data_IF_513811512263
#
_entry.id   IF_513811512263
#
_cell.length_a   1.000
_cell.length_b   1.000
_cell.length_c   1.000
_cell.angle_alpha   90.00
_cell.angle_beta   90.00
_cell.angle_gamma   90.00
#
_symmetry.space_group_name_H-M   'P 1'
#
loop_
_entity.id
_entity.type
_entity.pdbx_description
1 polymer ?
#
# COMPACT_ATOMS: atom_id res chain seq x y z
N UNK A 1 -27.42 -33.68 -18.87
CA UNK A 1 -26.14 -34.11 -18.15
C UNK A 1 -26.35 -33.11 -16.74
N UNK A 2 -25.03 -33.72 -15.93
CA UNK A 2 -25.22 -33.27 -14.67
C UNK A 2 -24.17 -32.13 -14.98
N UNK A 3 -24.78 -30.88 -14.74
CA UNK A 3 -23.65 -29.90 -14.35
C UNK A 3 -22.84 -29.83 -13.02
N UNK A 4 -21.69 -30.07 -13.18
CA UNK A 4 -20.54 -29.58 -11.87
C UNK A 4 -20.21 -28.59 -12.30
N UNK A 5 -20.13 -27.52 -10.86
CA UNK A 5 -19.48 -26.26 -10.09
C UNK A 5 -18.16 -27.36 -9.69
N UNK A 6 -17.08 -26.65 -10.16
CA UNK A 6 -15.85 -26.68 -9.24
C UNK A 6 -15.21 -25.43 -9.21
N UNK A 7 -14.34 -25.76 -7.85
CA UNK A 7 -13.44 -24.22 -7.56
C UNK A 7 -12.29 -24.49 -8.94
N UNK A 8 -11.63 -23.23 -9.10
CA UNK A 8 -10.41 -22.82 -9.63
C UNK A 8 -8.84 -23.72 -9.32
N UNK A 9 -9.20 -23.52 -7.78
CA UNK A 9 -8.42 -24.44 -7.13
C UNK A 9 -8.63 -25.32 -6.28
N UNK A 10 -8.12 -27.14 -5.93
CA UNK A 10 -8.72 -27.67 -5.00
C UNK A 10 -8.14 -27.34 -3.63
N UNK A 11 -9.21 -26.97 -3.03
CA UNK A 11 -9.09 -27.09 -1.52
C UNK A 11 -9.16 -28.14 -0.58
N UNK A 12 -8.68 -28.07 0.39
CA UNK A 12 -8.75 -29.71 0.92
C UNK A 12 -9.82 -29.20 1.94
N UNK A 13 -11.03 -28.47 2.27
CA UNK A 13 -11.68 -28.40 2.89
C UNK A 13 -13.16 -28.98 2.71
N UNK A 14 -13.94 -29.71 3.83
CA UNK A 14 -14.91 -30.47 3.61
C UNK A 14 -16.20 -29.38 4.28
N UNK A 15 -15.91 -28.24 4.94
CA UNK A 15 -17.02 -26.63 4.98
C UNK A 15 -16.12 -25.61 5.57
N UNK A 16 -16.80 -24.40 4.61
CA UNK A 16 -15.85 -23.02 5.37
C UNK A 16 -17.17 -22.25 5.34
N UNK A 17 -16.85 -21.35 6.34
CA UNK A 17 -17.59 -20.18 6.84
C UNK A 17 -17.61 -19.19 5.41
N UNK A 18 -18.80 -18.43 5.06
CA UNK A 18 -18.82 -17.68 4.18
C UNK A 18 -17.85 -16.96 3.69
N UNK A 19 -17.53 -16.19 5.09
CA UNK A 19 -16.36 -15.70 4.74
C UNK A 19 -15.12 -15.61 3.87
N UNK A 20 -14.52 -17.14 4.48
CA UNK A 20 -13.53 -17.73 4.11
C UNK A 20 -13.69 -17.93 2.29
N UNK A 21 -14.95 -18.88 2.04
CA UNK A 21 -15.48 -18.82 1.34
C UNK A 21 -15.23 -17.60 -0.45
N UNK A 22 -15.75 -16.06 0.54
CA UNK A 22 -15.61 -15.55 -0.15
C UNK A 22 -13.84 -14.92 -0.30
N UNK A 23 -13.17 -14.90 0.49
CA UNK A 23 -11.41 -14.93 0.96
C UNK A 23 -11.11 -15.35 -0.42
N UNK A 24 -11.20 -17.06 -0.78
CA UNK A 24 -10.62 -17.77 -1.42
C UNK A 24 -11.28 -18.21 -2.51
N UNK A 25 -12.41 -17.45 -2.82
CA UNK A 25 -13.14 -17.34 -4.02
C UNK A 25 -13.65 -18.47 -4.44
N UNK A 26 -14.24 -19.18 -3.80
CA UNK A 26 -14.77 -20.21 -3.66
C UNK A 26 -16.28 -20.37 -4.39
N UNK A 27 -16.32 -20.87 -5.77
CA UNK A 27 -16.78 -21.13 -6.72
C UNK A 27 -18.29 -21.73 -6.43
N UNK A 28 -17.64 -22.97 -5.52
CA UNK A 28 -18.87 -23.66 -4.74
C UNK A 28 -19.40 -23.04 -3.47
N UNK A 29 -18.39 -22.82 -3.14
CA UNK A 29 -19.37 -21.69 -2.00
C UNK A 29 -20.00 -20.86 -2.32
N UNK A 30 -19.79 -19.77 -3.19
CA UNK A 30 -20.45 -19.01 -3.31
C UNK A 30 -22.12 -19.37 -4.55
N UNK A 31 -21.85 -20.28 -5.18
CA UNK A 31 -22.93 -21.25 -5.95
C UNK A 31 -24.06 -21.51 -4.47
N UNK A 32 -23.66 -21.91 -3.38
CA UNK A 32 -24.05 -22.89 -2.52
C UNK A 32 -25.08 -22.08 -1.93
N UNK A 33 -24.18 -20.74 -1.81
CA UNK A 33 -25.02 -19.11 -1.16
C UNK A 33 -26.10 -18.83 -1.73
N UNK A 34 -25.69 -18.47 -2.84
CA UNK A 34 -26.86 -18.14 -3.98
C UNK A 34 -28.47 -19.36 -3.94
N UNK A 35 -28.16 -20.77 -4.18
CA UNK A 35 -28.85 -21.29 -4.20
C UNK A 35 -29.48 -21.36 -2.42
N UNK A 36 -29.34 -21.27 -2.04
CA UNK A 36 -29.63 -21.12 -0.07
C UNK A 36 -30.61 -19.71 -0.25
N UNK A 37 -30.27 -19.12 -0.48
CA UNK A 37 -30.82 -17.75 -0.74
C UNK A 37 -32.28 -17.46 -1.64
N UNK A 38 -31.61 -17.87 -3.08
CA UNK A 38 -32.26 -17.24 -4.15
C UNK A 38 -32.99 -19.06 -4.71
N UNK A 39 -32.45 -20.01 -4.23
CA UNK A 39 -32.58 -21.06 -5.43
C UNK A 39 -33.78 -21.88 -4.75
N UNK A 40 -35.15 -21.21 -4.36
CA UNK A 40 -36.35 -22.09 -3.84
C UNK A 40 -37.18 -21.44 -5.36
N UNK A 41 -38.62 -22.23 -5.97
CA UNK A 41 -39.05 -22.05 -6.87
C UNK A 41 -39.44 -20.49 -7.19
N UNK A 42 -39.42 -20.08 -7.92
CA UNK A 42 -39.63 -18.53 -8.05
C UNK A 42 -39.12 -17.52 -7.70
N UNK A 43 -37.66 -17.42 -6.64
CA UNK A 43 -37.50 -16.93 -6.03
C UNK A 43 -36.15 -16.15 -6.72
N UNK A 44 -35.36 -16.66 -7.88
CA UNK A 44 -34.32 -16.66 -8.72
C UNK A 44 -34.78 -14.85 -9.16
N UNK A 45 -35.97 -14.72 -9.61
CA UNK A 45 -36.32 -13.50 -10.00
C UNK A 45 -35.54 -12.26 -8.80
N UNK A 46 -35.68 -12.71 -7.74
CA UNK A 46 -35.30 -11.58 -6.53
C UNK A 46 -33.56 -11.69 -6.48
N UNK A 47 -33.12 -12.34 -6.83
CA UNK A 47 -31.52 -12.02 -7.45
C UNK A 47 -30.93 -11.21 -8.33
N UNK A 48 -32.20 -11.73 -9.38
CA UNK A 48 -31.37 -10.50 -10.57
C UNK A 48 -32.56 -9.21 -10.47
N UNK A 49 -33.30 -9.16 -9.28
CA UNK A 49 -33.98 -7.60 -9.37
C UNK A 49 -33.02 -7.11 -8.30
N UNK A 50 -32.10 -7.84 -7.35
CA UNK A 50 -31.14 -7.23 -6.64
C UNK A 50 -29.90 -6.85 -7.49
N UNK A 51 -29.19 -7.36 -8.55
CA UNK A 51 -28.91 -6.91 -9.86
C UNK A 51 -29.33 -5.50 -9.99
N UNK A 52 -30.13 -5.27 -10.46
CA UNK A 52 -30.78 -4.50 -10.82
C UNK A 52 -31.21 -2.79 -10.16
N UNK A 53 -31.44 -3.59 -8.70
CA UNK A 53 -31.69 -2.32 -7.58
C UNK A 53 -30.17 -2.17 -8.04
N UNK A 54 -28.73 -2.12 -7.93
CA UNK A 54 -27.66 -1.98 -8.17
C UNK A 54 -27.46 -1.46 -9.13
N UNK A 55 -28.45 -0.93 -9.66
CA UNK A 55 -28.22 -0.25 -11.54
C UNK A 55 -26.98 -1.21 -12.17
N UNK A 56 -26.75 -1.96 -12.23
CA UNK A 56 -25.73 -2.59 -12.97
C UNK A 56 -26.71 -3.06 -14.27
N UNK A 57 -28.18 -2.73 -14.24
CA UNK A 57 -28.44 -2.91 -15.57
C UNK A 57 -28.49 -1.89 -16.62
N UNK A 58 -28.02 -0.73 -16.39
CA UNK A 58 -27.92 0.62 -16.83
C UNK A 58 -26.56 1.35 -17.35
N UNK A 59 -26.18 1.31 -18.15
CA UNK A 59 -25.50 2.45 -18.32
C UNK A 59 -25.16 3.26 -17.41
N UNK A 60 -23.23 3.41 -17.22
CA UNK A 60 -22.88 4.51 -15.98
C UNK A 60 -23.17 5.50 -16.83
N UNK A 61 -23.60 6.20 -17.79
CA UNK A 61 -24.03 7.54 -18.73
C UNK A 61 -22.78 8.49 -18.53
N UNK A 62 -20.99 8.03 -18.35
CA UNK A 62 -20.24 8.82 -18.76
C UNK A 62 -20.14 9.33 -20.18
N UNK A 63 -19.17 10.79 -20.49
CA UNK A 63 -19.69 11.15 -21.42
C UNK A 63 -18.65 10.79 -22.38
N UNK A 64 -18.92 9.76 -22.92
CA UNK A 64 -17.76 9.17 -24.05
C UNK A 64 -18.87 8.22 -24.54
N UNK A 65 -18.78 8.37 -26.27
CA UNK A 65 -19.44 7.26 -27.05
C UNK A 65 -19.32 5.92 -27.02
N UNK A 66 -19.92 5.39 -27.10
CA UNK A 66 -19.42 4.26 -27.72
C UNK A 66 -19.61 3.26 -26.09
N UNK A 67 -20.00 3.90 -24.97
CA UNK A 67 -20.70 3.29 -23.74
C UNK A 67 -21.49 1.87 -24.36
N UNK A 68 -20.78 0.66 -23.96
CA UNK A 68 -21.87 -0.76 -24.26
C UNK A 68 -22.70 -0.68 -23.28
N UNK A 69 -23.81 -1.34 -23.62
CA UNK A 69 -24.95 -1.85 -22.88
C UNK A 69 -24.75 -2.78 -21.78
N UNK A 70 -25.35 -3.16 -20.39
CA UNK A 70 -24.97 -4.40 -19.83
C UNK A 70 -25.58 -5.63 -20.36
N UNK A 71 -25.22 -6.60 -19.82
CA UNK A 71 -26.75 -7.76 -20.14
C UNK A 71 -26.66 -8.69 -19.00
N UNK A 72 -28.13 -8.56 -18.36
CA UNK A 72 -27.92 -9.70 -17.46
C UNK A 72 -29.27 -10.48 -17.45
N UNK A 73 -29.22 -11.34 -17.78
CA UNK A 73 -29.42 -12.75 -18.15
C UNK A 73 -30.79 -12.81 -17.00
N UNK A 74 -32.23 -12.89 -17.49
CA UNK A 74 -33.51 -12.45 -16.29
C UNK A 74 -33.91 -14.23 -16.71
N UNK A 75 -35.23 -14.78 -15.99
CA UNK A 75 -35.86 -15.47 -15.79
C UNK A 75 -36.86 -15.07 -16.14
N UNK A 76 -37.73 -13.98 -15.92
CA UNK A 76 -38.93 -13.54 -16.82
C UNK A 76 -38.85 -13.07 -18.72
N UNK A 77 -37.59 -13.41 -18.94
CA UNK A 77 -37.28 -12.99 -20.56
C UNK A 77 -37.64 -14.43 -21.04
N UNK A 78 -38.41 -14.44 -22.21
CA UNK A 78 -38.49 -15.99 -22.10
C UNK A 78 -37.14 -16.15 -23.79
N UNK A 79 -36.35 -14.68 -24.30
CA UNK A 79 -35.00 -14.59 -24.37
C UNK A 79 -33.85 -15.31 -23.90
N UNK A 80 -34.16 -15.51 -22.52
CA UNK A 80 -33.26 -15.67 -22.10
C UNK A 80 -33.10 -17.09 -21.76
N UNK A 81 -32.29 -18.15 -22.16
CA UNK A 81 -32.65 -19.52 -21.82
C UNK A 81 -32.65 -19.72 -20.37
N UNK A 82 -33.00 -19.61 -19.18
CA UNK A 82 -32.77 -19.83 -18.32
C UNK A 82 -32.93 -21.32 -17.49
N UNK A 83 -31.76 -21.75 -16.75
CA UNK A 83 -31.63 -22.73 -16.76
C UNK A 83 -31.20 -23.39 -14.96
N UNK A 84 -31.66 -23.78 -14.24
CA UNK A 84 -31.37 -24.31 -13.00
C UNK A 84 -30.07 -23.77 -12.45
N UNK A 85 -29.24 -23.70 -13.65
CA UNK A 85 -27.70 -23.85 -13.22
C UNK A 85 -27.80 -22.09 -13.77
N UNK A 86 -28.26 -21.34 -13.93
CA UNK A 86 -28.11 -19.79 -14.38
C UNK A 86 -27.69 -19.04 -13.33
N UNK A 87 -28.54 -19.66 -11.89
CA UNK A 87 -28.35 -18.67 -10.68
C UNK A 87 -27.09 -18.71 -9.93
N UNK A 88 -26.63 -20.41 -10.36
CA UNK A 88 -25.15 -20.70 -9.29
C UNK A 88 -24.15 -19.68 -10.62
N UNK A 89 -24.33 -20.07 -11.93
CA UNK A 89 -23.74 -19.28 -12.80
C UNK A 89 -23.41 -17.37 -12.53
N UNK A 90 -24.38 -17.06 -12.39
CA UNK A 90 -24.54 -15.70 -11.73
C UNK A 90 -23.91 -15.36 -10.81
N UNK A 91 -23.62 -16.19 -9.72
CA UNK A 91 -23.27 -15.70 -8.47
C UNK A 91 -21.56 -15.75 -8.34
N UNK A 92 -21.22 -16.14 -9.56
CA UNK A 92 -19.61 -16.42 -9.78
C UNK A 92 -19.49 -15.60 -11.20
N UNK A 93 -20.32 -14.52 -11.29
CA UNK A 93 -20.11 -13.71 -12.56
C UNK A 93 -19.98 -13.83 -14.06
N UNK A 94 -20.73 -15.24 -14.24
CA UNK A 94 -21.44 -15.90 -15.67
C UNK A 94 -22.68 -15.77 -15.89
N UNK A 95 -22.79 -15.70 -17.21
CA UNK A 95 -24.05 -15.60 -17.57
C UNK A 95 -25.04 -13.71 -17.46
N UNK A 96 -23.38 -12.97 -17.44
CA UNK A 96 -23.72 -11.42 -17.22
C UNK A 96 -22.57 -10.74 -17.73
N UNK A 97 -22.50 -9.91 -18.40
CA UNK A 97 -22.04 -8.63 -19.12
C UNK A 97 -21.58 -7.45 -18.70
N UNK A 98 -21.22 -6.76 -17.48
CA UNK A 98 -20.78 -6.06 -17.71
C UNK A 98 -19.57 -4.88 -18.25
N UNK A 99 -19.28 -3.48 -18.17
CA UNK A 99 -18.41 -2.90 -18.51
C UNK A 99 -17.54 -2.71 -17.18
N UNK A 100 -16.39 -3.08 -17.73
CA UNK A 100 -15.24 -2.19 -16.37
C UNK A 100 -15.31 -1.42 -15.71
N UNK A 101 -16.10 -0.01 -16.19
CA UNK A 101 -16.52 1.03 -15.62
C UNK A 101 -17.90 1.08 -14.80
N UNK A 102 -18.92 -0.18 -15.44
CA UNK A 102 -19.75 -0.54 -14.26
C UNK A 102 -19.29 -1.36 -12.94
N UNK A 103 -18.47 -2.14 -13.77
CA UNK A 103 -17.80 -3.23 -12.29
C UNK A 103 -17.29 -1.91 -11.11
N UNK A 104 -16.40 -1.14 -12.07
CA UNK A 104 -15.41 0.18 -10.82
C UNK A 104 -16.43 0.73 -9.93
N UNK A 105 -17.10 1.38 -10.58
CA UNK A 105 -18.27 2.20 -10.36
C UNK A 105 -19.37 1.09 -9.02
N UNK A 106 -19.83 0.11 -9.29
CA UNK A 106 -20.09 -0.70 -8.21
C UNK A 106 -19.30 -0.83 -7.02
N UNK A 107 -17.91 -1.40 -7.22
CA UNK A 107 -17.10 -1.36 -6.04
C UNK A 107 -16.54 0.20 -5.45
N UNK A 108 -16.48 1.07 -6.24
CA UNK A 108 -16.52 2.75 -6.11
C UNK A 108 -17.75 3.09 -4.80
N UNK A 109 -19.17 2.44 -5.45
CA UNK A 109 -19.92 2.37 -4.35
C UNK A 109 -19.91 1.87 -2.87
N UNK A 110 -19.06 0.68 -3.09
CA UNK A 110 -19.14 -0.08 -1.72
C UNK A 110 -17.89 0.96 -0.80
N UNK A 111 -16.83 1.52 -1.54
CA UNK A 111 -15.42 2.03 -0.51
C UNK A 111 -16.52 3.51 -0.15
N UNK A 112 -17.21 3.54 -1.44
CA UNK A 112 -17.97 4.98 -0.57
C UNK A 112 -19.25 4.99 0.08
N UNK A 113 -19.40 4.10 1.44
CA UNK A 113 -20.60 3.78 2.66
C UNK A 113 -21.65 3.52 1.77
N UNK A 114 -21.66 3.19 0.64
CA UNK A 114 -23.09 2.91 -0.24
C UNK A 114 -23.50 3.66 -1.35
N UNK A 115 -23.06 4.72 -1.67
CA UNK A 115 -22.81 5.79 -2.36
C UNK A 115 -22.54 6.28 -3.73
N UNK A 116 -23.34 5.37 -5.05
CA UNK A 116 -23.28 5.21 -5.91
C UNK A 116 -22.95 6.96 -6.84
N UNK A 117 -21.35 7.34 -7.19
CA UNK A 117 -21.73 8.14 -8.20
C UNK A 117 -21.35 8.16 -9.51
N UNK A 118 -21.89 9.15 -10.49
CA UNK A 118 -22.21 9.20 -11.72
C UNK A 118 -20.28 9.14 -12.45
N UNK A 119 -19.82 8.17 -13.01
CA UNK A 119 -18.31 8.18 -13.44
C UNK A 119 -18.24 9.85 -14.48
N UNK A 120 -17.30 10.64 -14.24
CA UNK A 120 -17.43 11.82 -14.98
C UNK A 120 -15.71 12.17 -15.55
N UNK A 121 -15.68 13.30 -16.73
CA UNK A 121 -13.99 13.19 -17.17
C UNK A 121 -13.96 14.60 -17.35
N UNK A 122 -14.97 15.67 -16.77
CA UNK A 122 -14.96 17.05 -17.17
C UNK A 122 -15.35 17.43 -16.19
N UNK A 123 -14.69 18.03 -15.12
CA UNK A 123 -14.73 18.98 -14.06
C UNK A 123 -15.13 20.41 -14.63
N UNK A 124 -14.71 20.97 -15.75
CA UNK A 124 -14.82 22.47 -15.94
C UNK A 124 -14.77 22.82 -17.30
N UNK A 125 -15.07 23.41 -18.14
CA UNK A 125 -15.15 24.05 -19.66
C UNK A 125 -14.37 25.46 -19.33
N UNK A 126 -13.10 25.80 -19.48
CA UNK A 126 -12.37 27.39 -19.53
C UNK A 126 -12.36 27.80 -20.33
N UNK A 127 -12.70 29.44 -20.40
CA UNK A 127 -11.79 30.35 -21.90
C UNK A 127 -11.37 31.47 -21.13
N UNK A 128 -10.49 31.70 -21.78
CA UNK A 128 -9.21 32.53 -21.14
C UNK A 128 -8.66 32.58 -19.70
N UNK A 129 -8.68 31.26 -19.27
CA UNK A 129 -8.11 31.15 -17.39
C UNK A 129 -9.84 31.04 -16.61
N UNK A 130 -11.07 32.25 -17.34
CA UNK A 130 -11.80 31.95 -16.70
C UNK A 130 -13.33 30.60 -16.46
N UNK A 131 -13.63 29.78 -15.69
CA UNK A 131 -14.28 28.81 -16.04
C UNK A 131 -16.24 29.47 -17.00
N UNK A 132 -16.20 28.98 -17.58
CA UNK A 132 -17.44 28.81 -18.12
C UNK A 132 -18.49 28.26 -18.00
N UNK A 133 -18.23 26.57 -17.80
CA UNK A 133 -18.96 25.40 -17.00
C UNK A 133 -18.29 24.76 -16.18
N UNK A 134 -19.03 24.34 -15.38
CA UNK A 134 -18.83 23.44 -14.20
C UNK A 134 -19.63 22.28 -13.78
N UNK A 135 -18.92 20.95 -14.19
CA UNK A 135 -19.36 19.76 -13.96
C UNK A 135 -19.19 19.29 -12.76
N UNK A 136 -19.93 19.55 -11.40
CA UNK A 136 -19.82 18.94 -9.40
C UNK A 136 -20.28 17.23 -10.32
N UNK A 137 -20.01 16.56 -9.24
CA UNK A 137 -20.28 15.39 -8.87
C UNK A 137 -21.87 14.93 -8.75
N UNK A 138 -22.09 14.10 -9.81
CA UNK A 138 -23.37 13.49 -9.45
C UNK A 138 -23.50 12.30 -9.10
N UNK A 139 -24.77 12.31 -7.63
CA UNK A 139 -25.07 11.03 -7.01
C UNK A 139 -25.98 10.06 -7.65
N UNK A 140 -25.80 8.96 -8.48
CA UNK A 140 -26.87 7.96 -9.08
C UNK A 140 -27.70 7.81 -8.07
N UNK A 141 -27.27 7.37 -6.69
CA UNK A 141 -27.83 6.64 -5.63
C UNK A 141 -27.11 6.82 -4.21
N UNK A 142 -28.06 7.10 -3.49
CA UNK A 142 -27.69 7.92 -2.17
C UNK A 142 -27.25 6.59 -1.42
N UNK A 143 -27.80 4.85 -1.76
CA UNK A 143 -27.27 3.73 -0.81
C UNK A 143 -28.15 2.77 -1.48
N UNK A 144 -26.77 2.06 -2.35
CA UNK A 144 -27.09 0.69 -2.56
C UNK A 144 -27.46 -0.55 -2.28
N UNK A 145 -27.38 -0.31 -0.78
CA UNK A 145 -27.26 -1.54 0.35
C UNK A 145 -27.34 -0.22 1.94
N UNK A 146 -28.06 -1.59 2.80
CA UNK A 146 -27.64 -1.01 4.00
C UNK A 146 -26.12 -0.58 4.40
N UNK A 147 -26.03 -0.05 5.61
CA UNK A 147 -24.66 0.70 6.00
C UNK A 147 -24.47 -0.45 6.71
N UNK A 148 -24.85 -1.73 7.72
CA UNK A 148 -24.28 -2.56 7.82
C UNK A 148 -24.15 -3.64 6.45
N UNK A 149 -24.79 -3.90 6.01
CA UNK A 149 -24.28 -4.80 4.65
C UNK A 149 -23.31 -4.10 3.61
N UNK A 150 -22.87 -2.89 3.94
CA UNK A 150 -21.54 -2.32 3.34
C UNK A 150 -20.46 -2.67 4.22
N UNK A 151 -20.89 -2.11 5.11
CA UNK A 151 -19.51 -2.41 6.46
C UNK A 151 -19.06 -4.17 6.33
N UNK A 152 -19.83 -4.75 6.08
CA UNK A 152 -19.66 -6.50 6.10
C UNK A 152 -19.12 -6.37 4.61
N UNK A 153 -19.40 -6.07 3.38
CA UNK A 153 -18.68 -6.09 1.79
C UNK A 153 -17.56 -5.10 2.19
N UNK A 154 -17.11 -4.36 2.79
CA UNK A 154 -15.94 -3.58 3.32
C UNK A 154 -15.05 -4.83 3.74
N UNK A 155 -15.15 -5.51 4.46
CA UNK A 155 -14.84 -5.92 5.75
C UNK A 155 -13.98 -7.86 4.82
N UNK A 156 -15.12 -7.65 3.97
CA UNK A 156 -15.18 -8.87 3.36
C UNK A 156 -14.36 -8.50 1.96
N UNK A 157 -14.15 -7.91 1.75
CA UNK A 157 -12.90 -7.51 0.53
C UNK A 157 -11.72 -6.75 0.88
N UNK A 158 -11.48 -6.14 2.41
CA UNK A 158 -10.37 -6.49 2.92
C UNK A 158 -9.59 -7.60 3.37
N UNK A 159 -10.60 -8.67 3.92
CA UNK A 159 -9.73 -10.16 4.10
C UNK A 159 -9.65 -10.79 2.77
N UNK A 160 -9.96 -10.46 1.73
CA UNK A 160 -9.27 -10.86 0.28
C UNK A 160 -7.90 -10.42 0.36
N UNK A 161 -7.34 -9.66 0.88
CA UNK A 161 -6.31 -8.96 1.09
C UNK A 161 -5.09 -9.17 2.02
N UNK A 162 -5.70 -9.38 3.47
CA UNK A 162 -5.10 -9.98 4.42
C UNK A 162 -4.89 -11.32 4.90
N UNK A 163 -6.11 -12.21 4.33
CA UNK A 163 -6.36 -13.90 4.33
C UNK A 163 -6.61 -14.44 3.41
N UNK A 164 -6.84 -13.95 1.95
CA UNK A 164 -7.34 -14.45 0.88
C UNK A 164 -6.46 -14.83 -0.10
N UNK A 165 -7.22 -14.34 -1.78
CA UNK A 165 -6.85 -14.91 -2.67
C UNK A 165 -5.36 -14.31 -3.10
N UNK A 166 -5.69 -12.07 -2.56
CA UNK A 166 -4.66 -11.57 -2.71
C UNK A 166 -3.59 -11.37 -1.61
N UNK A 167 -3.28 -12.04 -0.84
CA UNK A 167 -2.76 -12.06 1.12
C UNK A 167 -1.35 -12.10 0.62
N UNK A 168 -0.61 -12.51 -0.23
CA UNK A 168 0.88 -12.35 -1.00
C UNK A 168 1.12 -10.57 -1.45
N UNK A 169 -0.08 -10.02 -1.51
CA UNK A 169 0.64 -8.59 -2.52
C UNK A 169 0.27 -7.52 -1.03
N UNK A 170 -0.24 -7.99 0.24
CA UNK A 170 -0.13 -7.03 1.84
C UNK A 170 0.91 -6.25 1.86
N UNK A 171 0.39 -5.02 2.05
CA UNK A 171 1.81 -4.01 2.76
C UNK A 171 1.21 -3.43 3.97
N UNK A 172 2.46 -3.25 4.46
CA UNK A 172 2.70 -2.58 5.91
C UNK A 172 2.26 -1.16 5.51
N UNK A 173 2.14 -0.53 4.60
CA UNK A 173 2.33 0.96 4.04
C UNK A 173 1.32 1.67 4.22
N UNK A 174 0.04 0.70 3.53
CA UNK A 174 -1.27 1.08 3.59
C UNK A 174 -2.42 -0.33 3.51
N UNK A 175 -3.33 -0.15 4.10
CA UNK A 175 -4.31 -1.28 4.13
C UNK A 175 -4.87 -0.77 2.45
N UNK A 176 -5.79 -2.26 1.50
CA UNK A 176 -6.14 -1.95 0.63
C UNK A 176 -7.30 -3.10 0.37
N UNK A 177 -8.38 -3.26 -0.33
CA UNK A 177 -9.36 -4.31 -0.33
C UNK A 177 -9.73 -3.89 -1.61
N UNK A 178 -10.11 -5.35 -2.06
CA UNK A 178 -10.59 -5.58 -3.44
C UNK A 178 -10.59 -7.36 -3.46
N UNK A 179 -10.80 -7.45 -4.86
CA UNK A 179 -11.73 -8.92 -5.36
C UNK A 179 -10.77 -9.32 -6.46
N UNK A 180 -10.26 -10.35 -6.84
CA UNK A 180 -9.74 -10.82 -7.65
C UNK A 180 -10.68 -11.70 -8.83
N UNK A 181 -10.59 -11.14 -9.62
CA UNK A 181 -11.68 -12.30 -10.75
C UNK A 181 -10.71 -13.17 -11.81
N UNK A 182 -11.63 -14.25 -12.60
CA UNK A 182 -10.43 -14.95 -13.61
C UNK A 182 -11.88 -15.88 -14.23
N UNK A 183 -11.68 -15.10 -15.07
CA UNK A 183 -12.97 -15.75 -15.88
C UNK A 183 -12.27 -16.58 -17.68
N UNK A 184 -13.33 -17.77 -17.84
CA UNK A 184 -12.84 -18.28 -18.83
C UNK A 184 -13.44 -17.91 -20.15
N UNK A 185 -13.02 -16.61 -21.12
CA UNK A 185 -13.66 -16.72 -21.88
C UNK A 185 -14.25 -17.82 -22.86
N UNK A 186 -15.16 -18.04 -23.51
CA UNK A 186 -15.40 -18.46 -24.92
C UNK A 186 -15.89 -20.17 -23.82
N UNK A 187 -16.88 -19.62 -23.08
CA UNK A 187 -16.53 -20.95 -22.08
C UNK A 187 -17.32 -22.37 -22.72
N UNK A 188 -18.35 -21.62 -24.58
CA UNK A 188 -19.13 -22.79 -24.97
C UNK A 188 -18.42 -22.39 -26.49
N UNK A 189 -17.84 -23.77 -27.28
CA UNK A 189 -17.58 -23.83 -28.30
C UNK A 189 -19.28 -23.54 -29.37
N UNK A 190 -19.25 -22.50 -29.92
CA UNK A 190 -20.03 -21.91 -31.16
C UNK A 190 -19.72 -22.52 -32.45
N UNK A 191 -18.66 -22.65 -32.78
CA UNK A 191 -18.68 -23.58 -33.92
C UNK A 191 -16.77 -24.12 -33.96
N UNK A 192 -16.44 -25.09 -34.81
CA UNK A 192 -15.16 -25.80 -34.66
C UNK A 192 -13.90 -24.82 -35.10
N UNK A 193 -14.57 -23.09 -35.06
CA UNK A 193 -13.49 -22.52 -35.41
C UNK A 193 -13.23 -21.24 -33.98
N UNK A 194 -14.23 -20.86 -32.75
CA UNK A 194 -14.11 -20.91 -31.87
C UNK A 194 -12.93 -21.16 -30.95
N UNK A 195 -11.59 -20.40 -30.84
CA UNK A 195 -10.39 -20.98 -29.84
C UNK A 195 -11.14 -21.26 -28.59
N UNK A 196 -11.09 -22.26 -28.17
CA UNK A 196 -11.41 -22.35 -26.96
C UNK A 196 -10.10 -21.72 -26.05
N UNK A 197 -10.44 -20.98 -24.84
CA UNK A 197 -9.47 -21.18 -24.28
C UNK A 197 -8.44 -19.90 -23.61
N UNK A 198 -8.86 -18.93 -23.72
CA UNK A 198 -9.10 -17.49 -23.35
C UNK A 198 -9.01 -17.22 -21.55
N UNK A 199 -8.47 -16.30 -20.99
CA UNK A 199 -8.67 -16.19 -19.66
C UNK A 199 -8.72 -14.63 -19.51
N UNK A 200 -9.23 -14.29 -18.66
CA UNK A 200 -9.31 -12.85 -18.10
C UNK A 200 -9.29 -12.76 -17.07
N UNK A 201 -7.87 -12.33 -16.82
CA UNK A 201 -7.25 -12.24 -15.16
C UNK A 201 -7.91 -11.07 -14.62
N UNK A 202 -8.40 -10.06 -13.49
CA UNK A 202 -9.15 -8.90 -13.14
C UNK A 202 -8.56 -8.85 -11.57
N UNK A 203 -8.57 -7.58 -11.52
CA UNK A 203 -8.51 -7.37 -10.10
C UNK A 203 -9.22 -5.62 -9.76
N UNK A 204 -10.02 -5.70 -8.94
CA UNK A 204 -11.03 -4.41 -8.76
C UNK A 204 -10.86 -4.01 -7.30
N UNK A 205 -10.29 -3.06 -6.69
CA UNK A 205 -10.15 -2.54 -5.55
C UNK A 205 -10.31 -0.97 -5.42
N UNK A 206 -9.96 -0.78 -4.29
CA UNK A 206 -9.71 0.84 -3.68
C UNK A 206 -8.65 0.77 -2.42
N UNK A 207 -8.30 1.73 -2.32
CA UNK A 207 -7.12 2.03 -1.49
C UNK A 207 -7.17 3.91 -0.79
N UNK A 208 -6.59 4.32 -0.02
CA UNK A 208 -6.19 3.21 1.21
C UNK A 208 -7.53 2.73 1.72
N UNK A 209 -7.56 1.41 2.77
CA UNK A 209 -8.99 0.70 2.61
C UNK A 209 -10.12 1.45 4.01
N UNK A 210 -9.00 2.13 4.84
CA UNK A 210 -10.03 2.85 6.23
C UNK A 210 -10.54 4.08 5.65
N UNK A 211 -9.46 4.72 4.81
CA UNK A 211 -10.24 5.81 4.48
C UNK A 211 -10.19 5.68 2.54
N UNK A 212 -10.94 5.90 2.12
CA UNK A 212 -11.09 5.19 0.56
C UNK A 212 -10.98 6.59 -0.51
N UNK A 213 -9.92 6.46 -0.65
CA UNK A 213 -9.71 7.76 -1.69
C UNK A 213 -9.82 7.89 -3.37
N UNK A 214 -9.37 6.40 -3.75
CA UNK A 214 -9.12 6.05 -4.95
C UNK A 214 -9.87 4.64 -5.62
N UNK A 215 -10.34 4.35 -6.21
CA UNK A 215 -11.00 2.89 -6.69
C UNK A 215 -10.30 2.70 -7.97
N UNK A 216 -10.05 1.66 -8.31
CA UNK A 216 -9.01 0.61 -9.46
C UNK A 216 -9.76 -0.39 -9.81
N UNK A 217 -9.89 -0.65 -11.20
CA UNK A 217 -9.90 -2.04 -11.83
C UNK A 217 -8.91 -2.19 -12.85
N UNK A 218 -8.04 -3.38 -12.53
CA UNK A 218 -6.96 -3.73 -14.00
C UNK A 218 -7.59 -4.88 -14.37
N UNK A 219 -8.12 -5.11 -15.57
CA UNK A 219 -8.57 -6.32 -16.88
C UNK A 219 -7.05 -6.46 -17.98
N UNK A 220 -7.25 -7.79 -17.72
CA UNK A 220 -6.16 -8.48 -18.91
C UNK A 220 -6.57 -9.67 -19.21
N UNK A 221 -6.69 -9.11 -20.64
CA UNK A 221 -6.93 -10.60 -21.44
C UNK A 221 -6.10 -11.37 -22.37
N UNK A 222 -6.32 -12.56 -22.01
CA UNK A 222 -5.31 -13.62 -22.48
C UNK A 222 -4.29 -13.18 -22.53
N UNK A 223 -3.88 -13.39 -20.78
CA UNK A 223 -2.34 -12.85 -20.55
C UNK A 223 -1.68 -14.31 -20.81
N UNK A 224 -0.53 -14.00 -21.67
CA UNK A 224 0.68 -14.73 -22.09
C UNK A 224 1.79 -15.57 -21.11
N UNK A 225 1.87 -14.77 -19.76
CA UNK A 225 3.21 -15.04 -19.18
C UNK A 225 2.03 -14.35 -17.74
N UNK A 226 3.24 -15.58 -16.87
CA UNK A 226 2.46 -14.85 -15.40
C UNK A 226 1.63 -15.56 -14.65
N UNK A 227 1.00 -16.31 -15.25
CA UNK A 227 -0.28 -17.27 -14.83
C UNK A 227 -1.49 -16.87 -15.47
N UNK A 228 -2.83 -17.83 -15.01
CA UNK A 228 -4.13 -16.90 -15.56
C UNK A 228 -4.77 -16.43 -14.63
N UNK A 229 -4.77 -16.32 -13.76
CA UNK A 229 -5.16 -15.86 -11.94
C UNK A 229 -5.06 -14.47 -12.03
N UNK A 230 -6.35 -13.60 -11.49
CA UNK A 230 -6.07 -12.54 -11.58
C UNK A 230 -5.15 -11.69 -10.34
N UNK A 231 -5.02 -12.65 -9.20
CA UNK A 231 -3.50 -12.46 -8.24
C UNK A 231 -2.61 -12.13 -8.69
N UNK A 232 -1.78 -12.97 -9.92
CA UNK A 232 -0.51 -13.34 -10.42
C UNK A 232 -0.48 -12.21 -11.59
N UNK A 233 -1.45 -11.12 -12.76
CA UNK A 233 -1.39 -10.79 -13.69
C UNK A 233 -1.82 -9.48 -12.89
N UNK A 234 -3.30 -9.59 -12.77
CA UNK A 234 -4.01 -7.90 -12.31
C UNK A 234 -3.53 -7.49 -11.70
N UNK A 235 -3.37 -8.60 -10.35
CA UNK A 235 -3.01 -7.76 -8.79
C UNK A 235 -1.73 -6.89 -8.78
N UNK A 236 -0.83 -7.60 -9.33
CA UNK A 236 0.77 -6.92 -9.32
C UNK A 236 0.66 -5.01 -9.95
N UNK A 237 -0.02 -4.96 -11.40
CA UNK A 237 -0.33 -3.61 -11.53
C UNK A 237 -1.05 -3.04 -11.15
N UNK A 238 -2.32 -3.22 -10.40
CA UNK A 238 -3.31 -2.57 -9.14
C UNK A 238 -1.97 -2.16 -8.02
N UNK A 239 -0.86 -3.11 -8.00
CA UNK A 239 -0.14 -3.06 -7.05
C UNK A 239 0.82 -1.69 -7.13
N UNK A 240 2.13 -1.69 -8.69
CA UNK A 240 2.00 -0.58 -8.95
C UNK A 240 1.57 1.08 -8.97
N UNK A 241 0.09 0.53 -9.65
CA UNK A 241 -0.26 1.72 -9.34
C UNK A 241 -0.42 2.81 -8.22
N UNK A 242 -1.09 1.60 -7.74
CA UNK A 242 -1.38 2.11 -6.04
C UNK A 242 -0.39 2.53 -4.75
N UNK A 243 0.66 2.06 -4.81
CA UNK A 243 1.63 2.49 -4.45
C UNK A 243 2.60 3.81 -4.96
N UNK A 244 2.73 3.83 -6.32
CA UNK A 244 2.73 5.04 -6.77
C UNK A 244 2.18 6.57 -6.17
N UNK A 245 0.78 6.22 -6.65
CA UNK A 245 0.18 7.24 -5.96
C UNK A 245 -0.26 7.45 -4.44
N UNK A 246 0.07 6.11 -4.18
CA UNK A 246 0.45 6.63 -2.25
C UNK A 246 1.50 7.53 -2.33
N UNK A 247 3.10 6.55 -2.73
CA UNK A 247 3.88 7.65 -2.17
C UNK A 247 4.18 8.60 -2.57
N UNK A 248 3.54 9.05 -3.75
CA UNK A 248 3.22 10.59 -4.58
C UNK A 248 2.37 11.36 -3.62
N UNK A 249 1.08 11.17 -3.46
CA UNK A 249 0.10 11.83 -2.82
C UNK A 249 0.74 12.25 -1.51
N UNK A 250 0.82 13.74 -1.29
CA UNK A 250 1.37 14.12 0.15
C UNK A 250 -0.09 14.38 0.91
N UNK A 251 -1.35 14.03 0.24
CA UNK A 251 -2.74 14.57 0.76
C UNK A 251 -2.88 13.14 1.77
N UNK A 252 -2.53 11.78 1.77
CA UNK A 252 -2.65 10.64 2.11
C UNK A 252 -1.65 10.16 3.58
N UNK A 253 -0.74 10.93 3.04
CA UNK A 253 0.40 11.39 4.79
C UNK A 253 -0.33 12.11 5.81
N UNK A 254 0.28 11.44 7.47
CA UNK A 254 0.12 12.33 8.24
C UNK A 254 1.26 13.30 7.93
N UNK A 255 1.12 14.22 7.83
CA UNK A 255 2.01 15.77 8.30
C UNK A 255 2.92 14.78 9.44
N UNK A 256 4.34 14.85 9.00
CA UNK A 256 5.40 14.25 10.55
C UNK A 256 5.47 15.39 11.30
N UNK A 257 4.98 17.19 11.41
CA UNK A 257 4.50 17.55 12.44
C UNK A 257 3.78 18.00 13.16
N UNK A 258 2.45 16.59 12.77
CA UNK A 258 0.93 16.81 12.96
C UNK A 258 0.79 16.18 14.92
N UNK A 259 2.08 15.58 14.99
CA UNK A 259 2.36 15.09 15.85
C UNK A 259 3.21 15.48 16.95
N UNK A 260 2.75 15.68 18.71
CA UNK A 260 3.20 16.79 19.27
C UNK A 260 5.28 16.26 19.08
N UNK A 261 5.52 17.24 19.12
CA UNK A 261 7.40 16.97 19.35
C UNK A 261 7.63 16.22 20.57
N UNK A 262 8.46 15.11 20.06
CA UNK A 262 8.83 14.41 21.50
C UNK A 262 9.24 14.86 22.47
N UNK A 263 8.90 15.00 23.84
CA UNK A 263 9.46 15.77 24.52
C UNK A 263 11.30 14.95 24.93
N UNK A 264 12.04 15.57 24.48
CA UNK A 264 13.79 15.33 24.55
C UNK A 264 13.98 15.11 26.40
N UNK A 265 13.76 13.40 26.84
CA UNK A 265 14.54 12.98 27.94
C UNK A 265 15.90 13.48 27.82
N UNK A 266 16.14 13.60 28.90
CA UNK A 266 17.92 13.85 28.85
C UNK A 266 18.48 12.37 28.45
N UNK A 267 18.38 11.20 28.88
CA UNK A 267 18.68 10.00 27.74
C UNK A 267 18.70 10.13 26.28
N UNK A 268 17.88 11.03 25.84
CA UNK A 268 18.10 10.94 24.24
C UNK A 268 18.48 12.76 23.88
N UNK A 269 19.19 13.25 24.50
CA UNK A 269 20.17 14.26 24.30
C UNK A 269 21.42 13.53 23.87
N UNK A 270 22.09 13.97 23.51
CA UNK A 270 23.87 13.50 22.74
C UNK A 270 24.56 13.57 23.99
N UNK A 271 25.25 12.76 24.80
CA UNK A 271 26.24 12.39 25.74
C UNK A 271 28.03 11.30 24.56
N UNK A 272 28.63 12.06 25.67
CA UNK A 272 29.91 11.71 25.16
C UNK A 272 30.25 11.80 23.90
N UNK A 273 29.59 12.62 23.05
CA UNK A 273 30.09 13.03 21.64
C UNK A 273 31.26 14.29 21.94
N UNK A 274 32.24 14.15 20.82
CA UNK A 274 33.93 14.42 20.74
C UNK A 274 33.72 15.16 19.36
N UNK A 275 34.02 16.29 19.33
CA UNK A 275 34.26 17.13 18.27
C UNK A 275 35.16 18.29 18.63
N UNK A 276 35.86 19.11 17.04
CA UNK A 276 36.19 20.33 17.48
C UNK A 276 35.24 21.24 18.42
N UNK A 277 35.78 22.52 18.91
CA UNK A 277 34.88 23.04 19.94
C UNK A 277 33.88 24.31 18.81
N UNK A 278 34.51 24.41 17.52
CA UNK A 278 33.65 25.60 16.44
C UNK A 278 32.80 24.81 15.88
N UNK A 279 33.12 23.76 15.36
CA UNK A 279 32.08 22.94 14.76
C UNK A 279 31.13 22.43 15.55
N UNK A 280 31.29 22.09 17.11
CA UNK A 280 30.16 21.62 17.80
C UNK A 280 28.95 22.97 18.46
N UNK A 281 29.46 23.92 18.47
CA UNK A 281 29.11 24.99 18.93
C UNK A 281 27.76 25.29 17.45
N UNK A 282 28.66 25.41 16.23
CA UNK A 282 28.10 25.33 15.04
C UNK A 282 26.72 24.81 15.11
N UNK A 283 26.69 23.39 15.29
CA UNK A 283 25.95 22.43 15.01
C UNK A 283 24.77 22.21 16.29
N UNK A 284 25.08 22.93 17.07
CA UNK A 284 24.22 23.30 18.70
C UNK A 284 23.55 24.15 18.28
N UNK A 285 24.26 25.50 17.73
CA UNK A 285 23.43 26.75 17.32
C UNK A 285 22.15 26.20 16.26
N UNK A 286 22.93 25.87 15.17
CA UNK A 286 21.48 26.01 14.14
C UNK A 286 20.67 24.42 14.88
N UNK A 287 20.98 23.43 15.49
CA UNK A 287 19.73 22.62 16.19
C UNK A 287 18.98 23.27 17.01
N UNK A 288 19.02 24.69 17.21
CA UNK A 288 18.66 25.36 18.26
C UNK A 288 18.72 24.90 19.90
N UNK A 289 19.48 24.29 20.19
CA UNK A 289 20.02 23.67 21.71
C UNK A 289 20.64 24.13 22.22
N UNK A 290 19.66 24.99 23.96
CA UNK A 290 20.60 25.18 24.62
C UNK A 290 22.02 24.29 25.00
N UNK A 291 23.07 25.21 25.24
CA UNK A 291 24.29 24.48 25.89
C UNK A 291 25.00 25.46 26.87
N UNK A 292 25.70 25.42 28.01
CA UNK A 292 26.77 25.93 28.84
C UNK A 292 28.19 25.82 27.97
N UNK A 293 28.91 26.68 27.94
CA UNK A 293 30.06 26.49 27.07
C UNK A 293 31.08 26.50 28.56
N UNK A 294 32.07 25.45 29.02
CA UNK A 294 32.83 25.27 30.26
C UNK A 294 34.26 25.53 29.68
N UNK A 295 34.55 25.14 29.10
CA UNK A 295 35.81 25.33 28.38
C UNK A 295 36.23 26.12 27.30
N UNK A 296 37.52 26.69 26.96
CA UNK A 296 38.11 27.05 25.93
C UNK A 296 38.61 26.59 25.55
N UNK A 297 39.13 24.89 25.62
CA UNK A 297 39.83 23.81 25.09
C UNK A 297 39.42 23.73 23.34
N UNK A 298 40.51 23.46 22.23
CA UNK A 298 40.26 23.14 21.03
C UNK A 298 39.07 22.24 20.73
N UNK A 299 39.54 21.16 21.25
CA UNK A 299 38.67 20.10 21.74
C UNK A 299 37.57 19.76 23.06
N UNK A 300 36.44 19.25 22.71
CA UNK A 300 35.52 19.02 23.62
C UNK A 300 34.72 17.94 23.71
N UNK A 301 34.40 18.05 24.37
CA UNK A 301 33.31 16.88 24.95
C UNK A 301 31.80 17.38 25.32
N UNK A 302 30.95 17.21 24.76
CA UNK A 302 29.39 17.38 24.97
C UNK A 302 28.99 16.47 25.78
N UNK A 303 27.98 16.75 26.85
CA UNK A 303 27.70 15.97 27.76
C UNK A 303 26.32 16.61 28.27
N UNK A 304 25.69 15.68 28.47
CA UNK A 304 24.18 16.27 28.95
C UNK A 304 24.12 15.91 30.73
N UNK A 305 24.04 16.97 31.31
CA UNK A 305 24.24 17.39 32.66
C UNK A 305 22.72 16.51 33.65
N UNK A 306 22.60 16.42 34.62
CA UNK A 306 21.11 16.31 35.26
C UNK A 306 20.25 17.14 35.27
N UNK A 307 20.10 17.62 34.20
CA UNK A 307 19.07 18.72 33.63
C UNK A 307 18.90 18.30 32.19
N UNK A 308 18.00 18.83 31.38
CA UNK A 308 17.68 18.88 29.65
C UNK A 308 18.82 20.24 29.60
N UNK A 309 19.77 20.49 30.09
CA UNK A 309 20.74 20.87 29.40
C UNK A 309 22.34 20.89 29.04
N UNK A 310 23.27 21.23 27.75
CA UNK A 310 24.20 20.79 27.44
C UNK A 310 25.51 21.14 27.84
N UNK A 311 26.26 20.68 27.85
CA UNK A 311 27.63 21.25 28.73
C UNK A 311 28.35 20.69 27.33
N UNK A 312 29.47 21.85 27.49
CA UNK A 312 30.60 21.70 26.66
C UNK A 312 32.04 21.71 27.62
N UNK A 313 32.38 20.33 27.63
CA UNK A 313 33.65 20.08 28.49
C UNK A 313 35.30 19.81 27.32
N UNK A 314 36.16 20.17 28.45
CA UNK A 314 37.41 19.96 27.89
C UNK A 314 37.59 18.27 27.73
N UNK A 315 38.26 17.97 26.20
CA UNK A 315 39.11 16.72 26.01
C UNK A 315 40.24 17.59 25.78
N UNK A 316 40.90 17.05 26.71
CA UNK A 316 42.08 17.09 26.76
C UNK A 316 42.99 16.10 25.42
N UNK A 317 43.65 16.89 24.65
CA UNK A 317 44.41 16.40 23.56
C UNK A 317 46.07 17.17 23.66
N UNK A 318 46.81 16.09 24.05
CA UNK A 318 48.20 16.73 24.20
C UNK A 318 48.88 17.05 23.23
N UNK A 319 49.72 18.46 23.35
CA UNK A 319 50.41 19.62 21.99
C UNK A 319 51.76 18.86 21.98
N UNK A 320 51.82 18.11 23.03
CA UNK A 320 53.79 17.12 22.96
C UNK A 320 53.34 16.17 21.85
N UNK A 321 54.39 16.06 21.22
CA UNK A 321 54.77 15.31 20.10
C UNK A 321 54.50 13.33 20.86
N UNK A 322 53.34 13.03 20.88
CA UNK A 322 52.79 12.06 21.62
C UNK A 322 51.83 12.05 21.22
N UNK A 323 51.46 10.47 20.45
CA UNK A 323 50.32 9.92 20.55
C UNK A 323 48.95 9.92 21.72
N UNK A 324 47.96 10.81 20.72
CA UNK A 324 47.05 11.14 21.79
C UNK A 324 45.66 9.94 22.14
N UNK A 325 44.92 10.07 22.70
CA UNK A 325 43.78 9.45 23.05
C UNK A 325 42.39 9.76 21.94
N UNK A 326 42.65 9.06 20.87
CA UNK A 326 41.41 9.39 19.98
C UNK A 326 40.13 8.70 20.13
N UNK A 327 39.96 7.57 21.16
CA UNK A 327 38.72 6.74 21.44
C UNK A 327 37.72 7.60 21.74
N UNK A 328 36.49 7.36 21.01
CA UNK A 328 35.44 8.26 20.97
C UNK A 328 34.97 9.46 19.98
N UNK A 329 36.22 9.34 19.64
CA UNK A 329 36.33 10.62 18.19
C UNK A 329 35.43 10.16 16.77
N UNK A 330 34.93 10.33 16.40
CA UNK A 330 34.81 10.51 14.53
C UNK A 330 35.91 10.52 13.66
N UNK A 331 36.30 9.85 12.73
CA UNK A 331 36.93 9.22 11.64
C UNK A 331 38.27 10.29 11.29
N UNK A 332 37.20 11.37 11.11
CA UNK A 332 37.68 12.94 10.29
C UNK A 332 38.61 13.45 11.85
N UNK A 333 38.08 14.04 12.89
CA UNK A 333 38.77 14.33 13.71
C UNK A 333 39.77 13.54 14.04
N UNK A 334 39.75 11.94 14.15
CA UNK A 334 40.90 11.18 15.00
C UNK A 334 41.84 11.57 13.78
N UNK A 335 41.80 10.97 12.43
CA UNK A 335 42.60 11.32 10.70
C UNK A 335 43.39 13.22 11.50
N UNK A 336 42.52 13.96 11.44
CA UNK A 336 43.65 15.32 11.23
C UNK A 336 44.33 15.35 12.73
N UNK A 337 44.09 14.67 14.23
CA UNK A 337 44.58 14.92 15.03
C UNK A 337 46.01 13.76 14.96
N UNK A 338 46.07 12.45 14.45
CA UNK A 338 47.04 11.70 14.62
C UNK A 338 48.15 12.43 12.99
N UNK A 339 47.48 12.60 11.87
CA UNK A 339 48.45 13.10 10.62
C UNK A 339 49.20 14.03 10.77
N UNK A 340 48.55 15.09 11.36
CA UNK A 340 48.75 16.50 11.63
C UNK A 340 50.57 16.26 12.83
N UNK A 341 50.16 15.24 13.62
CA UNK A 341 51.47 14.30 14.14
C UNK A 341 52.66 13.63 13.64
N UNK A 342 52.13 13.18 12.66
CA UNK A 342 53.35 12.56 11.60
C UNK A 342 52.60 10.68 12.25
N UNK A 343 51.36 10.50 12.35
CA UNK A 343 51.23 9.35 12.35
C UNK A 343 50.34 8.81 11.13
N UNK A 344 50.97 7.41 10.48
CA UNK A 344 50.11 7.06 9.46
C UNK A 344 49.01 6.53 10.38
N UNK A 345 47.88 6.15 9.33
CA UNK A 345 46.69 6.00 9.97
C UNK A 345 46.09 4.96 9.46
N UNK A 346 46.10 3.87 9.68
CA UNK A 346 45.29 2.04 8.94
C UNK A 346 43.87 2.38 9.84
N UNK A 347 42.37 2.20 8.72
CA UNK A 347 41.25 2.16 9.34
C UNK A 347 40.74 1.10 9.47
N UNK A 348 40.23 0.14 10.08
CA UNK A 348 39.24 -1.08 10.33
C UNK A 348 37.52 -1.01 10.63
N UNK A 349 36.71 -0.43 9.91
CA UNK A 349 35.22 -0.40 10.09
C UNK A 349 34.75 1.04 9.97
N UNK A 350 33.28 1.29 9.82
CA UNK A 350 32.55 2.65 10.08
C UNK A 350 32.58 2.94 11.14
N UNK A 351 31.88 4.37 11.72
CA UNK A 351 31.40 5.18 12.46
C UNK A 351 32.26 6.19 13.77
N UNK A 352 32.75 5.47 15.08
CA UNK A 352 33.58 6.20 15.90
C UNK A 352 34.55 5.52 16.04
N UNK A 353 35.94 5.75 16.94
CA UNK A 353 36.66 4.94 17.15
C UNK A 353 36.82 4.63 18.51
N UNK A 354 37.17 3.13 18.57
CA UNK A 354 36.43 2.14 19.71
C UNK A 354 37.45 1.90 20.45
N UNK A 355 38.72 1.82 19.59
CA UNK A 355 40.04 1.44 19.98
C UNK A 355 41.25 1.91 18.81
N UNK A 356 42.43 2.08 19.46
CA UNK A 356 43.95 2.33 18.71
C UNK A 356 44.55 1.57 19.25
N UNK A 357 45.70 0.82 18.11
CA UNK A 357 46.60 0.02 18.35
C UNK A 357 47.85 0.64 19.62
N UNK A 358 48.27 1.96 19.01
CA UNK A 358 49.45 2.93 20.15
C UNK A 358 48.86 2.80 21.17
N UNK A 359 49.14 3.08 22.45
CA UNK A 359 48.95 3.82 23.78
C UNK A 359 49.20 5.36 23.59
N UNK A 360 47.98 6.25 24.10
CA UNK A 360 48.22 7.32 24.55
C UNK A 360 49.33 7.69 25.18
N UNK A 361 50.22 8.89 25.02
CA UNK A 361 51.32 8.64 25.73
C UNK A 361 52.69 8.64 25.12
N UNK A 362 52.80 7.70 24.46
CA UNK A 362 53.78 6.93 23.71
C UNK A 362 54.23 8.14 22.56
N UNK A 363 55.71 7.97 22.30
CA UNK A 363 56.31 9.28 21.58
C UNK A 363 56.12 9.03 19.93
N UNK A 364 55.72 10.09 19.25
CA UNK A 364 55.25 9.98 17.95
C UNK A 364 56.95 9.71 17.46
N UNK A 365 57.01 8.65 16.47
CA UNK A 365 58.66 8.87 15.65
C UNK A 365 58.28 8.37 14.50
N UNK A 366 56.94 8.78 13.46
CA UNK A 366 56.85 8.55 12.43
C UNK A 366 55.61 7.03 12.14
N UNK A 367 55.76 6.94 12.97
CA UNK A 367 55.12 4.38 13.40
C UNK A 367 53.24 4.81 12.59
N UNK A 368 53.24 3.76 11.81
CA UNK A 368 51.60 3.28 12.06
C UNK A 368 50.62 3.21 13.44
N UNK A 369 49.71 3.80 13.00
CA UNK A 369 48.50 3.55 14.12
C UNK A 369 47.41 2.99 13.46
N UNK A 370 46.51 1.72 14.22
CA UNK A 370 45.29 1.36 13.56
C UNK A 370 44.43 1.12 14.28
N UNK A 371 43.28 2.15 14.52
CA UNK A 371 41.85 2.10 14.60
C UNK A 371 40.85 1.25 14.09
N UNK A 372 40.11 0.98 14.89
CA UNK A 372 39.01 -0.10 15.08
C UNK A 372 38.22 1.07 15.39
N UNK A 373 37.06 0.67 14.31
CA UNK A 373 35.76 1.75 14.61
C UNK A 373 34.20 0.99 14.39
N UNK A 374 33.21 1.15 14.77
CA UNK A 374 32.04 0.77 14.98
C UNK A 374 30.63 2.06 14.86
#
# INVERSE_FOLDING_TARGET
EKLEVKDAVAHNYDTVTVERAFQISSNVGMAKMALACYGRPGQAARFVKRLRQFNLHLPTGIEIEGEANPYIKDPGNPEDDWSGATLPWMSMGYELLLTPLQLLSFYNAVANDGKMMKPYLVEEIQRYGQTIEHFPPVVLKRKIASTETIRKAQRLLRGVVEHGTASEWNTPHYAFAGKTGTTQLDYRRLDDRTEVGGYQASFVGYFPADAPRYSCIVLISNPRKGGIYGSQVALPVFREIADKIYFSSLDLHEPLNSKPRPRLEARKLPDYEIGARKEMKSVLEQLRMPYKELTRSDWVVVRTSNTDTLQLLKRRVPEEKVVPNVVGMTLRDALYILENRGLEVEVAGFGKVVRQSLKPGTKVTGQTIKLTLK
#
